data_IF_135082153964
#
_entry.id   IF_135082153964
#
_cell.length_a   1.000
_cell.length_b   1.000
_cell.length_c   1.000
_cell.angle_alpha   90.00
_cell.angle_beta   90.00
_cell.angle_gamma   90.00
#
_symmetry.space_group_name_H-M   'P 1'
#
loop_
_entity.id
_entity.type
_entity.pdbx_description
1 polymer ?
#
# COMPACT_ATOMS: atom_id res chain seq x y z
N UNK A 1 2.08 0.64 10.97
CA UNK A 1 1.00 -0.19 9.66
C UNK A 1 1.43 0.35 8.37
N UNK A 2 1.15 1.63 7.42
CA UNK A 2 1.01 1.96 6.64
C UNK A 2 2.77 1.47 6.25
N UNK A 3 3.61 2.12 7.06
CA UNK A 3 5.06 1.88 7.07
C UNK A 3 5.33 0.24 6.24
N UNK A 4 4.74 -0.39 7.41
CA UNK A 4 4.77 -1.82 7.28
C UNK A 4 4.42 -2.66 5.74
N UNK A 5 3.11 -2.25 5.40
CA UNK A 5 2.62 -2.31 3.88
C UNK A 5 3.14 -2.11 2.82
N UNK A 6 3.92 -0.75 3.09
CA UNK A 6 5.36 -0.47 2.23
C UNK A 6 6.78 -1.30 2.07
N UNK A 7 7.35 -1.62 3.51
CA UNK A 7 7.94 -2.34 3.57
C UNK A 7 7.64 -3.52 2.92
N UNK A 8 6.70 -4.45 3.44
CA UNK A 8 6.28 -5.40 2.23
C UNK A 8 6.76 -5.37 0.87
N UNK A 9 5.86 -4.42 0.74
CA UNK A 9 6.25 -4.23 -1.00
C UNK A 9 7.27 -4.13 -1.21
N UNK A 10 8.28 -3.52 -0.65
CA UNK A 10 9.85 -3.73 -1.08
C UNK A 10 10.31 -5.01 -1.10
N UNK A 11 9.60 -5.65 0.39
CA UNK A 11 10.48 -7.44 0.44
C UNK A 11 9.91 -8.18 -0.58
N UNK A 12 8.29 -8.24 -1.10
CA UNK A 12 7.97 -8.61 -2.16
C UNK A 12 8.48 -8.51 -3.92
N UNK A 13 8.80 -7.34 -3.82
CA UNK A 13 10.09 -7.26 -4.96
C UNK A 13 10.97 -7.80 -4.74
N UNK A 14 11.59 -7.85 -4.20
CA UNK A 14 13.00 -8.33 -4.63
C UNK A 14 13.11 -9.85 -4.46
N UNK A 15 11.77 -10.60 -3.41
CA UNK A 15 11.95 -12.08 -3.35
C UNK A 15 11.72 -12.33 -5.09
N UNK A 16 10.67 -11.66 -5.85
CA UNK A 16 10.25 -11.44 -7.11
C UNK A 16 11.56 -11.51 -8.39
N UNK A 17 12.34 -10.33 -7.91
CA UNK A 17 13.40 -9.41 -8.81
C UNK A 17 14.86 -9.60 -8.61
N UNK A 18 14.83 -10.10 -7.33
CA UNK A 18 16.44 -10.36 -6.52
C UNK A 18 17.08 -8.81 -7.02
N UNK A 19 16.14 -7.56 -6.52
CA UNK A 19 16.81 -6.49 -7.02
C UNK A 19 15.80 -5.14 -6.23
N UNK A 20 16.26 -4.36 -5.48
CA UNK A 20 15.33 -3.45 -5.01
C UNK A 20 14.16 -2.38 -5.75
N UNK A 21 13.31 -2.28 -5.63
CA UNK A 21 12.46 -1.63 -6.31
C UNK A 21 12.97 -0.16 -6.27
N UNK A 22 13.92 0.43 -5.44
CA UNK A 22 14.43 1.84 -5.56
C UNK A 22 16.02 1.85 -5.39
N UNK A 23 16.85 2.44 -6.17
CA UNK A 23 18.26 1.76 -6.31
C UNK A 23 19.03 2.86 -6.43
N UNK A 24 19.72 3.79 -5.99
CA UNK A 24 21.02 4.84 -6.88
C UNK A 24 22.04 4.81 -5.99
N UNK A 25 23.42 5.46 -6.47
CA UNK A 25 24.33 5.53 -5.89
C UNK A 25 24.80 6.43 -4.96
N UNK A 26 23.54 7.09 -4.61
CA UNK A 26 23.61 8.17 -3.62
C UNK A 26 22.22 8.26 -2.75
N UNK A 27 22.06 8.88 -1.26
CA UNK A 27 21.09 9.21 -0.67
C UNK A 27 20.16 9.91 -1.39
N UNK A 28 20.81 10.90 -1.81
CA UNK A 28 19.75 11.67 -2.49
C UNK A 28 19.02 11.39 -3.61
N UNK A 29 19.68 10.85 -4.60
CA UNK A 29 19.24 10.12 -5.51
C UNK A 29 18.08 9.05 -5.10
N UNK A 30 18.45 8.38 -4.60
CA UNK A 30 17.51 7.50 -3.52
C UNK A 30 16.41 7.79 -3.27
N UNK A 31 16.77 9.29 -2.33
CA UNK A 31 15.37 9.99 -2.13
C UNK A 31 14.42 10.16 -3.03
N UNK A 32 14.85 10.98 -4.06
CA UNK A 32 14.15 11.55 -5.27
C UNK A 32 13.23 9.92 -6.11
N UNK A 33 13.86 9.19 -6.03
CA UNK A 33 13.35 7.86 -6.89
C UNK A 33 11.93 7.52 -6.23
N UNK A 34 12.63 7.24 -4.49
CA UNK A 34 11.02 6.95 -3.70
C UNK A 34 10.12 7.73 -3.88
N UNK A 35 10.86 9.38 -3.91
CA UNK A 35 9.54 10.37 -3.87
C UNK A 35 9.05 10.57 -5.48
N UNK A 36 9.25 9.70 -6.34
CA UNK A 36 9.05 9.63 -7.19
C UNK A 36 7.83 8.57 -7.74
N UNK A 37 8.15 7.52 -6.93
CA UNK A 37 7.30 6.41 -6.31
C UNK A 37 7.29 5.83 -8.17
N UNK A 38 8.62 5.78 -9.21
CA UNK A 38 8.25 4.61 -10.13
C UNK A 38 9.72 4.23 -9.67
N UNK A 39 9.46 2.94 -10.23
CA UNK A 39 9.98 1.50 -10.14
C UNK A 39 9.80 0.52 -11.06
N UNK A 40 10.84 -0.28 -12.05
CA UNK A 40 10.28 -1.43 -13.08
C UNK A 40 9.05 -2.24 -12.80
N UNK A 41 8.22 -2.55 -13.77
CA UNK A 41 7.62 -3.48 -13.62
C UNK A 41 7.49 -4.48 -13.21
N UNK A 42 7.21 -5.39 -12.15
CA UNK A 42 7.19 -6.96 -12.20
C UNK A 42 6.93 -7.71 -13.70
N UNK A 43 7.73 -8.32 -14.02
CA UNK A 43 7.68 -8.98 -15.54
C UNK A 43 7.91 -10.66 -14.91
N UNK A 44 6.82 -12.15 -15.79
CA UNK A 44 6.66 -13.31 -15.39
C UNK A 44 6.17 -13.33 -14.72
N UNK A 45 5.41 -12.79 -13.77
CA UNK A 45 4.53 -13.15 -12.40
C UNK A 45 2.97 -12.83 -12.53
N UNK A 46 2.54 -13.65 -11.87
CA UNK A 46 1.04 -13.38 -12.05
C UNK A 46 0.78 -11.67 -11.96
N UNK A 47 -0.83 -11.60 -12.32
CA UNK A 47 -1.48 -10.13 -12.61
C UNK A 47 -1.61 -9.92 -10.64
N UNK A 48 -2.20 -10.55 -10.13
CA UNK A 48 -2.32 -10.78 -8.59
C UNK A 48 -0.69 -10.14 -7.87
N UNK A 49 0.50 -10.69 -7.97
CA UNK A 49 1.42 -10.94 -7.36
C UNK A 49 1.99 -9.02 -7.89
N UNK A 50 1.65 -8.71 -9.11
CA UNK A 50 1.78 -7.53 -9.90
C UNK A 50 0.96 -6.25 -9.05
N UNK A 51 -0.24 -6.67 -8.69
CA UNK A 51 -1.44 -5.92 -8.16
C UNK A 51 -1.12 -5.65 -7.09
N UNK A 52 -0.53 -6.72 -5.86
CA UNK A 52 -0.40 -6.75 -4.54
C UNK A 52 0.73 -5.78 -4.15
N UNK A 53 1.98 -5.71 -4.78
CA UNK A 53 3.32 -4.95 -4.72
C UNK A 53 3.05 -3.51 -5.43
N UNK A 54 2.03 -3.27 -6.23
CA UNK A 54 1.50 -2.04 -6.41
C UNK A 54 0.89 -1.34 -5.78
N UNK A 55 -0.17 -1.93 -4.98
CA UNK A 55 -0.96 -1.38 -3.71
C UNK A 55 -0.12 -1.02 -2.80
N UNK A 56 0.85 -2.23 -2.42
CA UNK A 56 2.03 -1.83 -1.11
C UNK A 56 2.64 -0.48 -1.66
N UNK A 57 3.00 -0.03 -2.71
CA UNK A 57 3.98 0.91 -3.18
C UNK A 57 3.43 1.76 -3.48
N UNK A 58 2.24 1.97 -3.10
CA UNK A 58 1.22 3.69 -3.30
C UNK A 58 2.37 4.41 -2.43
N UNK A 59 2.73 5.64 -3.36
CA UNK A 59 3.40 6.43 -2.67
C UNK A 59 3.20 7.27 -1.77
N UNK A 60 1.54 8.15 -1.69
CA UNK A 60 0.88 8.57 -1.15
C UNK A 60 0.14 7.57 0.01
N UNK A 61 0.62 7.96 1.03
CA UNK A 61 0.47 6.66 2.58
C UNK A 61 -1.35 6.69 2.60
N UNK A 62 -1.85 8.06 2.26
CA UNK A 62 -3.69 7.77 2.30
C UNK A 62 -4.36 6.75 1.48
N UNK A 63 -3.67 7.01 0.79
CA UNK A 63 -4.33 5.83 -0.78
C UNK A 63 -3.79 4.40 -0.70
N UNK A 64 -2.52 4.23 0.08
CA UNK A 64 -1.92 2.84 0.17
C UNK A 64 -3.11 2.21 1.14
N UNK A 65 -3.37 0.84 0.66
CA UNK A 65 -4.41 0.38 1.32
C UNK A 65 -3.59 0.31 2.84
N UNK A 66 -4.69 -0.26 4.07
CA UNK A 66 -3.91 -1.32 5.19
C UNK A 66 -3.90 -2.54 5.16
N UNK A 67 -3.17 -3.34 5.96
CA UNK A 67 -3.15 -4.99 6.02
C UNK A 67 -4.54 -5.19 5.97
N UNK A 68 -5.86 -4.73 6.46
CA UNK A 68 -7.09 -5.59 6.65
C UNK A 68 -7.69 -5.18 5.02
N UNK A 69 -7.77 -3.78 4.41
CA UNK A 69 -7.68 -3.62 2.99
C UNK A 69 -6.75 -5.09 1.93
N UNK A 70 -5.83 -5.48 2.28
CA UNK A 70 -4.98 -6.94 1.74
C UNK A 70 -5.38 -7.74 1.70
N UNK A 71 -6.21 -7.81 3.02
CA UNK A 71 -6.40 -9.52 3.14
C UNK A 71 -7.73 -9.66 2.71
N UNK A 72 -8.37 -8.35 2.12
CA UNK A 72 -9.94 -8.32 1.84
C UNK A 72 -9.19 -9.04 0.19
N UNK A 73 -8.25 -8.96 -0.93
CA UNK A 73 -7.82 -9.47 -2.08
C UNK A 73 -8.64 -10.76 -2.37
N UNK A 74 -9.32 -10.79 -3.23
CA UNK A 74 -9.55 -12.54 -3.71
C UNK A 74 -8.63 -13.22 -3.51
N UNK A 75 -7.42 -13.14 -4.26
CA UNK A 75 -5.74 -13.87 -4.45
C UNK A 75 -5.49 -14.48 -3.02
N UNK A 76 -5.38 -13.39 -1.90
CA UNK A 76 -4.80 -13.64 -0.73
C UNK A 76 -5.63 -14.59 -0.16
N UNK A 77 -7.05 -14.55 0.25
CA UNK A 77 -8.11 -15.15 0.30
C UNK A 77 -7.77 -16.55 0.41
N UNK A 78 -7.39 -16.63 -1.27
CA UNK A 78 -7.64 -18.09 -1.81
C UNK A 78 -6.50 -18.29 -1.05
N UNK A 79 -5.50 -17.97 -0.80
CA UNK A 79 -4.04 -18.50 -0.88
C UNK A 79 -3.52 -18.45 0.53
N UNK A 80 -4.87 -17.63 1.57
CA UNK A 80 -4.64 -18.07 2.77
C UNK A 80 -5.59 -19.37 3.06
N UNK A 81 -6.33 -19.38 2.50
CA UNK A 81 -7.50 -20.92 2.41
C UNK A 81 -6.93 -21.91 2.48
N UNK A 82 -6.22 -21.93 1.03
CA UNK A 82 -5.29 -23.07 0.45
C UNK A 82 -3.59 -23.26 1.21
N UNK A 83 -3.28 -22.82 2.09
CA UNK A 83 -2.58 -22.57 2.92
C UNK A 83 -2.82 -22.79 4.95
N UNK A 84 -4.40 -23.09 5.17
CA UNK A 84 -4.52 -23.14 6.41
C UNK A 84 -4.76 -22.12 6.94
N UNK A 85 -4.37 -20.86 6.81
CA UNK A 85 -4.07 -19.24 7.39
C UNK A 85 -5.49 -19.29 7.87
N UNK A 86 -6.00 -19.24 8.74
CA UNK A 86 -7.27 -18.62 9.43
C UNK A 86 -6.61 -16.84 9.57
N UNK A 87 -8.18 -16.31 8.76
CA UNK A 87 -8.07 -15.15 8.22
C UNK A 87 -9.63 -14.46 8.69
N UNK A 88 -9.64 -13.44 9.54
CA UNK A 88 -11.26 -12.75 9.85
C UNK A 88 -12.15 -13.00 8.59
N UNK A 89 -13.21 -12.54 9.45
CA UNK A 89 -14.73 -12.72 8.03
C UNK A 89 -14.50 -11.33 7.32
N UNK A 90 -15.24 -11.65 6.21
CA UNK A 90 -15.07 -10.13 5.47
C UNK A 90 -16.03 -9.02 5.68
N UNK A 91 -16.47 -8.66 6.54
CA UNK A 91 -17.52 -8.27 7.27
C UNK A 91 -16.60 -7.67 8.74
N UNK A 92 -15.68 -8.54 9.19
CA UNK A 92 -15.06 -8.17 10.38
C UNK A 92 -13.85 -7.32 9.48
N UNK A 93 -13.29 -7.61 8.76
CA UNK A 93 -11.96 -6.83 8.21
C UNK A 93 -12.62 -5.25 7.43
N UNK A 94 -14.15 -5.35 7.06
CA UNK A 94 -14.18 -4.11 6.15
C UNK A 94 -14.27 -3.25 7.55
N UNK A 95 -15.25 -3.72 8.75
CA UNK A 95 -15.29 -2.44 9.56
C UNK A 95 -13.95 -2.48 10.30
N UNK A 96 -12.72 -3.08 10.55
CA UNK A 96 -11.16 -2.82 10.88
C UNK A 96 -10.76 -2.00 9.56
N UNK A 97 -10.84 -1.69 8.30
CA UNK A 97 -10.62 -1.52 7.33
C UNK A 97 -10.58 0.01 7.26
N UNK A 98 -12.15 0.50 7.83
CA UNK A 98 -12.95 1.67 7.78
C UNK A 98 -12.07 2.45 9.22
N UNK A 99 -12.21 1.53 9.86
CA UNK A 99 -11.58 2.16 11.57
C UNK A 99 -10.43 2.88 11.38
N UNK A 100 -9.58 2.35 10.81
CA UNK A 100 -8.31 2.82 10.08
C UNK A 100 -7.75 3.91 9.35
N UNK A 101 -9.13 3.75 8.43
CA UNK A 101 -9.24 5.15 7.38
C UNK A 101 -9.02 6.24 7.51
N UNK A 102 -7.89 7.20 7.09
CA UNK A 102 -7.55 8.43 7.23
C UNK A 102 -8.98 9.50 7.17
N UNK A 103 -9.16 10.14 8.92
CA UNK A 103 -10.56 11.04 9.07
C UNK A 103 -10.41 12.07 7.25
N UNK A 104 -11.75 12.31 6.73
CA UNK A 104 -11.49 13.16 6.02
C UNK A 104 -11.51 14.61 6.41
N UNK A 105 -10.46 15.44 5.80
CA UNK A 105 -10.13 16.70 6.31
C UNK A 105 -11.29 17.49 6.41
N UNK A 106 -12.21 18.25 7.32
CA UNK A 106 -13.06 18.79 7.37
C UNK A 106 -12.54 19.92 6.88
N UNK A 107 -13.09 20.25 5.48
CA UNK A 107 -12.77 21.51 4.75
C UNK A 107 -13.29 22.77 5.81
N UNK A 108 -12.00 23.64 6.00
CA UNK A 108 -12.34 24.65 7.15
C UNK A 108 -13.10 25.42 6.55
N UNK A 109 -14.02 25.48 6.40
CA UNK A 109 -15.28 26.39 6.42
C UNK A 109 -14.68 27.98 6.59
N UNK A 110 -14.11 28.76 4.82
CA UNK A 110 -13.44 30.22 5.30
C UNK A 110 -14.89 30.72 5.89
N UNK A 111 -14.65 31.74 6.54
CA UNK A 111 -15.32 32.43 7.41
C UNK A 111 -15.14 33.53 6.22
N UNK A 112 -16.27 34.41 5.44
CA UNK A 112 -16.07 35.65 4.85
C UNK A 112 -15.49 36.47 6.13
N UNK A 113 -14.33 37.26 5.75
CA UNK A 113 -14.01 38.27 6.43
C UNK A 113 -15.21 39.41 6.73
N UNK A 114 -15.79 39.97 7.97
CA UNK A 114 -16.67 40.94 7.84
C UNK A 114 -15.50 41.75 8.23
N UNK A 115 -15.64 42.91 7.24
CA UNK A 115 -15.39 44.70 7.36
C UNK A 115 -14.01 45.06 8.04
N UNK A 116 -13.28 45.82 7.37
CA UNK A 116 -12.80 47.26 8.04
C UNK A 116 -12.71 47.98 6.59
#
# INVERSE_FOLDING_TARGET
EKSDVWALGVVLYECCTQKHPFDADNQGALILKILRGKYPALTGYSLDISDLVKRCLTQNANRRPNTFKLLLLPSIRAKAEELGVAIPDQQSLIAMAEKLAPKRPQSSRRQPGVGL
#
